data_IF_151225808709
#
_entry.id   IF_151225808709
#
_cell.length_a   1.000
_cell.length_b   1.000
_cell.length_c   1.000
_cell.angle_alpha   90.00
_cell.angle_beta   90.00
_cell.angle_gamma   90.00
#
_symmetry.space_group_name_H-M   'P 1'
#
loop_
_entity.id
_entity.type
_entity.pdbx_description
1 polymer ?
#
# COMPACT_ATOMS: atom_id res chain seq x y z
N UNK A 1 -15.97 28.18 -18.61
CA UNK A 1 -15.41 28.51 -18.61
C UNK A 1 -15.96 27.90 -19.00
N UNK A 2 -15.70 28.01 -19.44
CA UNK A 2 -14.65 28.17 -19.89
C UNK A 2 -15.02 28.14 -20.27
N UNK A 3 -15.72 28.33 -20.40
CA UNK A 3 -14.98 27.91 -21.05
C UNK A 3 -14.02 28.07 -21.46
N UNK A 4 -13.87 28.48 -21.11
CA UNK A 4 -13.21 28.44 -21.87
C UNK A 4 -12.45 27.91 -22.22
N UNK A 5 -12.86 27.68 -22.90
CA UNK A 5 -11.63 26.59 -22.92
C UNK A 5 -10.49 27.34 -22.23
N UNK A 6 -10.82 26.30 -21.50
CA UNK A 6 -9.56 26.22 -20.93
C UNK A 6 -8.04 26.53 -22.02
N UNK A 7 -7.27 27.52 -21.89
CA UNK A 7 -5.89 27.33 -22.35
C UNK A 7 -6.00 25.97 -23.24
N UNK A 8 -4.80 25.52 -24.08
CA UNK A 8 -4.72 24.21 -24.07
C UNK A 8 -3.24 24.18 -23.54
N UNK A 9 -3.48 23.33 -22.49
CA UNK A 9 -2.65 23.12 -21.47
C UNK A 9 -0.97 22.57 -22.15
N UNK A 10 -0.47 23.11 -22.18
CA UNK A 10 1.10 22.30 -23.25
C UNK A 10 1.73 21.69 -22.19
N UNK A 11 1.20 21.21 -20.77
CA UNK A 11 1.95 20.30 -19.74
C UNK A 11 1.72 18.71 -20.80
N UNK A 12 2.20 17.67 -20.64
CA UNK A 12 1.88 16.39 -20.81
C UNK A 12 1.03 15.91 -20.33
N UNK A 13 0.18 14.76 -20.67
CA UNK A 13 -1.16 14.46 -20.29
C UNK A 13 -0.98 13.56 -18.66
N UNK A 14 0.30 13.55 -17.98
CA UNK A 14 0.39 12.96 -16.55
C UNK A 14 0.09 13.88 -15.54
N UNK A 15 0.98 15.67 -16.45
CA UNK A 15 0.71 16.60 -15.42
C UNK A 15 -0.63 17.02 -15.63
N UNK A 16 -1.52 16.98 -16.56
CA UNK A 16 -2.18 17.58 -16.86
C UNK A 16 -3.08 17.22 -16.04
N UNK A 17 -3.43 15.13 -15.47
CA UNK A 17 -4.09 14.95 -14.82
C UNK A 17 -3.89 15.40 -13.71
N UNK A 18 -2.71 14.69 -13.24
CA UNK A 18 -2.62 15.46 -11.72
C UNK A 18 -2.79 16.52 -11.20
N UNK A 19 -2.79 18.11 -12.36
CA UNK A 19 -3.07 18.72 -11.85
C UNK A 19 -4.72 19.20 -11.60
N UNK A 20 -6.12 17.60 -12.32
CA UNK A 20 -7.07 17.80 -12.06
C UNK A 20 -7.45 17.74 -10.63
N UNK A 21 -8.68 18.25 -10.19
CA UNK A 21 -9.40 17.77 -8.79
C UNK A 21 -9.74 16.32 -9.05
N UNK A 22 -9.38 15.84 -7.62
CA UNK A 22 -10.18 14.48 -7.64
C UNK A 22 -11.63 14.62 -7.52
N UNK A 23 -12.02 13.27 -7.71
CA UNK A 23 -13.24 12.89 -7.24
C UNK A 23 -13.87 13.04 -5.91
N UNK A 24 -14.73 13.43 -4.86
CA UNK A 24 -14.67 13.26 -3.54
C UNK A 24 -14.40 12.11 -3.16
N UNK A 25 -14.75 10.68 -3.58
CA UNK A 25 -15.09 9.76 -3.11
C UNK A 25 -13.17 9.33 -3.19
N UNK A 26 -12.16 10.18 -4.19
CA UNK A 26 -11.22 9.21 -3.74
C UNK A 26 -10.39 10.10 -2.73
N UNK A 27 -9.49 9.11 -1.55
CA UNK A 27 -9.30 10.12 -0.93
C UNK A 27 -7.73 10.58 -1.59
N UNK A 28 -7.87 11.57 -1.17
CA UNK A 28 -6.63 12.74 -1.89
C UNK A 28 -5.16 12.56 -1.58
N UNK A 29 -4.31 11.73 -2.26
CA UNK A 29 -3.01 11.94 -2.26
C UNK A 29 -2.34 13.17 -1.90
N UNK A 30 -1.60 13.15 -0.64
CA UNK A 30 -1.37 14.31 -0.64
C UNK A 30 0.02 14.53 -0.16
N UNK A 31 1.41 14.86 -0.29
CA UNK A 31 2.58 14.85 0.43
C UNK A 31 2.41 15.38 1.73
N UNK A 32 2.57 14.55 2.46
CA UNK A 32 2.73 14.62 3.72
C UNK A 32 1.90 14.15 4.69
N UNK A 33 0.68 13.99 4.05
CA UNK A 33 -0.50 13.83 4.67
C UNK A 33 -0.39 11.74 4.96
N UNK A 34 -0.95 11.78 6.30
CA UNK A 34 -1.52 10.28 6.20
C UNK A 34 -2.70 9.85 5.62
N UNK A 35 -3.12 8.69 5.10
CA UNK A 35 -4.39 8.69 4.56
C UNK A 35 -4.92 7.76 5.86
N UNK A 36 -6.35 7.61 5.63
CA UNK A 36 -6.87 7.12 7.19
C UNK A 36 -7.99 6.16 6.00
N UNK A 37 -7.81 4.94 7.14
CA UNK A 37 -8.60 4.08 6.44
C UNK A 37 -9.07 3.03 7.54
N UNK A 38 -10.16 2.51 7.25
CA UNK A 38 -11.11 1.62 8.45
C UNK A 38 -11.68 0.28 7.63
N UNK A 39 -11.98 -0.77 8.38
CA UNK A 39 -13.11 -1.70 7.46
C UNK A 39 -14.30 -1.41 7.14
N UNK A 40 -14.82 0.23 7.25
CA UNK A 40 -15.97 0.92 6.63
C UNK A 40 -15.30 1.97 5.08
N UNK A 41 -13.83 2.22 5.24
CA UNK A 41 -13.97 2.98 4.41
C UNK A 41 -12.05 2.64 4.30
N UNK A 42 -12.08 1.71 3.35
CA UNK A 42 -10.37 1.30 3.22
C UNK A 42 -9.56 2.11 2.71
N UNK A 43 -9.12 2.54 3.50
CA UNK A 43 -7.76 3.51 2.74
C UNK A 43 -7.06 3.11 1.50
N UNK A 44 -7.08 3.74 0.17
CA UNK A 44 -6.24 3.25 -1.12
C UNK A 44 -5.49 4.20 -1.29
N UNK A 45 -3.83 3.90 -1.21
CA UNK A 45 -2.77 4.86 -1.14
C UNK A 45 -2.11 3.99 -1.83
N UNK A 46 -0.31 4.71 -2.09
CA UNK A 46 0.68 4.27 -3.09
C UNK A 46 1.86 3.52 -2.13
N UNK A 47 2.57 2.93 -2.87
CA UNK A 47 3.95 2.18 -2.13
C UNK A 47 4.47 3.67 -1.14
N UNK A 48 4.82 3.35 -0.24
CA UNK A 48 5.47 4.80 0.53
C UNK A 48 5.11 5.25 1.09
N UNK A 49 3.86 5.47 1.47
CA UNK A 49 2.70 6.41 1.75
C UNK A 49 2.67 5.74 2.92
N UNK A 50 2.21 6.69 4.32
CA UNK A 50 2.21 5.97 5.62
C UNK A 50 0.64 6.46 5.61
N UNK A 51 -0.25 5.22 6.46
CA UNK A 51 -1.42 4.99 6.35
C UNK A 51 -1.66 4.83 7.86
N UNK A 52 -2.74 5.85 8.13
CA UNK A 52 -3.11 5.86 9.56
C UNK A 52 -4.49 5.02 9.64
N UNK A 53 -4.79 4.18 10.24
CA UNK A 53 -5.32 3.04 10.38
C UNK A 53 -6.62 2.75 11.60
N UNK A 54 -7.90 3.15 11.48
CA UNK A 54 -8.35 2.79 12.84
C UNK A 54 -9.04 1.75 12.96
N UNK A 55 -8.85 0.73 14.20
CA UNK A 55 -9.70 -0.22 13.94
C UNK A 55 -10.43 -0.28 15.32
N UNK A 56 -10.77 -1.71 15.63
CA UNK A 56 -11.97 -1.65 16.16
C UNK A 56 -11.58 -1.65 17.96
N UNK A 57 -12.77 -1.36 18.73
CA UNK A 57 -12.30 -0.69 20.23
C UNK A 57 -11.13 0.55 20.29
N UNK A 58 -11.45 1.30 19.39
CA UNK A 58 -10.74 2.85 19.56
C UNK A 58 -9.12 2.64 19.32
N UNK A 59 -8.84 1.75 18.93
CA UNK A 59 -7.67 1.86 18.33
C UNK A 59 -7.12 2.07 17.74
N UNK A 60 -6.07 2.06 16.73
CA UNK A 60 -5.63 2.49 16.17
C UNK A 60 -3.74 2.49 15.79
N UNK A 61 -3.56 2.51 14.46
CA UNK A 61 -2.05 2.06 14.11
C UNK A 61 -1.52 3.12 12.47
N UNK A 62 -0.48 2.98 12.94
CA UNK A 62 0.14 3.76 11.49
C UNK A 62 0.95 2.50 10.62
N UNK A 63 0.60 2.54 9.60
CA UNK A 63 1.52 1.60 8.55
C UNK A 63 1.88 2.34 7.08
N UNK A 64 2.81 1.68 7.21
CA UNK A 64 4.05 2.43 5.68
C UNK A 64 3.94 0.71 5.02
N UNK A 65 3.61 0.67 3.66
CA UNK A 65 4.03 -0.55 2.89
C UNK A 65 4.97 -0.16 1.72
N UNK A 66 6.24 -0.12 1.20
CA UNK A 66 7.42 0.81 0.51
C UNK A 66 7.74 -0.96 -0.51
N UNK A 67 8.07 -0.73 -1.39
CA UNK A 67 8.27 -1.43 -2.53
C UNK A 67 7.35 -1.10 -3.70
N UNK A 68 7.82 -2.73 -4.42
CA UNK A 68 8.46 -3.78 -4.04
C UNK A 68 9.86 -3.57 -4.99
N UNK A 69 10.75 -4.64 -4.09
CA UNK A 69 11.75 -5.06 -4.78
C UNK A 69 11.66 -6.28 -5.73
N UNK A 70 12.82 -6.62 -6.24
CA UNK A 70 12.49 -7.54 -7.34
C UNK A 70 14.35 -8.25 -7.35
N UNK A 71 14.37 -9.51 -7.35
CA UNK A 71 15.95 -10.38 -8.14
C UNK A 71 16.57 -9.26 -9.15
N UNK A 72 17.49 -9.28 -9.31
CA UNK A 72 18.20 -8.18 -9.98
C UNK A 72 18.30 -9.22 -11.28
N UNK A 73 18.05 -8.25 -12.86
CA UNK A 73 17.49 -9.09 -13.77
C UNK A 73 16.48 -9.04 -14.08
N UNK A 74 15.18 -9.21 -12.87
CA UNK A 74 14.01 -8.91 -13.22
C UNK A 74 13.15 -8.44 -14.48
N UNK A 75 12.39 -8.16 -15.14
CA UNK A 75 12.19 -7.54 -16.17
C UNK A 75 10.54 -7.04 -15.83
N UNK A 76 10.37 -5.88 -16.31
CA UNK A 76 9.16 -5.38 -16.04
C UNK A 76 8.37 -5.85 -16.75
N UNK A 77 7.01 -6.19 -16.55
CA UNK A 77 6.25 -7.10 -16.94
C UNK A 77 6.02 -8.63 -16.86
N UNK A 78 6.98 -9.39 -16.18
CA UNK A 78 7.51 -10.73 -16.02
C UNK A 78 5.96 -11.49 -15.70
N UNK A 79 5.81 -12.43 -16.08
CA UNK A 79 4.54 -12.92 -15.31
C UNK A 79 4.93 -13.51 -13.65
N UNK A 80 5.79 -13.50 -13.81
CA UNK A 80 6.21 -14.16 -12.13
C UNK A 80 7.64 -13.80 -11.92
N UNK A 81 7.53 -12.92 -10.58
CA UNK A 81 8.76 -12.13 -9.94
C UNK A 81 8.50 -12.81 -8.94
N UNK A 82 9.59 -12.74 -8.18
CA UNK A 82 9.85 -12.61 -6.28
C UNK A 82 9.73 -10.89 -6.16
N UNK A 83 8.87 -10.48 -5.51
CA UNK A 83 8.38 -9.11 -4.91
C UNK A 83 8.82 -9.30 -3.74
N UNK A 84 9.64 -8.64 -3.07
CA UNK A 84 9.38 -8.21 -1.63
C UNK A 84 9.45 -6.48 -1.68
N UNK A 85 8.50 -6.55 -0.20
CA UNK A 85 8.18 -5.28 0.35
C UNK A 85 8.78 -5.30 2.09
N UNK A 86 8.85 -3.91 2.20
CA UNK A 86 9.26 -3.70 3.86
C UNK A 86 8.02 -2.60 4.09
N UNK A 87 7.58 -3.37 5.38
CA UNK A 87 6.30 -2.83 5.74
C UNK A 87 6.94 -2.38 7.28
N UNK A 88 6.20 -0.80 7.68
CA UNK A 88 6.82 -0.18 8.39
C UNK A 88 5.26 -0.39 9.99
N UNK A 89 5.47 -0.32 10.87
CA UNK A 89 4.08 -0.59 11.63
C UNK A 89 4.39 0.34 13.11
N UNK A 90 3.60 1.69 13.48
CA UNK A 90 4.56 2.38 14.50
C UNK A 90 2.93 3.27 14.85
N UNK A 91 3.11 3.86 15.89
CA UNK A 91 1.87 4.90 16.23
C UNK A 91 0.73 4.12 16.74
N UNK A 92 0.89 2.59 17.72
CA UNK A 92 -0.33 2.17 18.02
C UNK A 92 -0.80 2.82 19.21
N UNK A 93 -2.29 2.91 19.29
CA UNK A 93 -2.56 3.46 20.71
C UNK A 93 -2.75 2.68 21.48
N UNK A 94 -2.63 0.85 21.22
CA UNK A 94 -2.86 -0.41 21.86
C UNK A 94 -2.32 -1.69 21.33
N UNK A 95 -2.06 -1.98 22.00
CA UNK A 95 -1.67 -3.76 21.40
C UNK A 95 -2.38 -3.85 20.52
N UNK A 96 -2.00 -4.33 19.28
CA UNK A 96 -2.60 -4.56 17.58
C UNK A 96 -1.82 -6.09 17.43
N UNK A 97 -2.79 -7.36 17.00
CA UNK A 97 -1.93 -8.37 16.50
C UNK A 97 -1.72 -8.10 15.48
N UNK A 98 -0.22 -9.02 15.10
CA UNK A 98 0.23 -8.58 13.33
C UNK A 98 0.60 -10.60 13.20
N UNK A 99 0.52 -10.75 12.21
CA UNK A 99 0.60 -11.81 11.14
C UNK A 99 0.72 -11.66 10.02
N UNK A 100 1.26 -12.73 9.30
CA UNK A 100 1.57 -12.57 7.63
C UNK A 100 0.04 -12.74 7.38
N UNK A 101 -0.76 -13.65 7.85
CA UNK A 101 -1.85 -14.34 7.04
C UNK A 101 -3.18 -12.50 6.95
N UNK A 102 -2.58 -11.72 7.25
CA UNK A 102 -3.31 -10.27 7.29
C UNK A 102 -2.88 -9.81 6.00
N UNK A 103 -1.32 -9.88 5.40
CA UNK A 103 -1.46 -9.15 4.00
C UNK A 103 -1.41 -10.52 2.91
N UNK A 104 -1.79 -9.70 1.75
CA UNK A 104 -1.88 -10.46 0.27
C UNK A 104 -1.79 -9.44 -0.96
N UNK A 105 -1.18 -9.94 -1.97
CA UNK A 105 -1.33 -8.88 -3.29
C UNK A 105 -2.07 -9.24 -3.73
N UNK A 106 -3.15 -8.00 -4.86
CA UNK A 106 -3.64 -8.47 -5.97
C UNK A 106 -2.56 -7.89 -6.76
N UNK A 107 -2.28 -9.07 -7.72
CA UNK A 107 -1.75 -8.54 -9.33
C UNK A 107 -2.15 -7.81 -10.38
N UNK A 108 -2.23 -7.01 -11.29
CA UNK A 108 -2.75 -6.37 -12.22
C UNK A 108 -4.01 -6.98 -13.39
N UNK A 109 -3.93 -8.46 -13.14
CA UNK A 109 -4.49 -9.80 -13.55
C UNK A 109 -5.56 -9.96 -12.71
N UNK A 110 -6.24 -9.18 -11.58
CA UNK A 110 -6.80 -9.65 -10.73
C UNK A 110 -6.71 -10.39 -9.83
N UNK A 111 -5.24 -11.25 -10.16
CA UNK A 111 -5.05 -12.58 -8.92
C UNK A 111 -4.57 -12.13 -7.53
N UNK A 112 -4.88 -13.38 -6.65
CA UNK A 112 -4.42 -12.98 -5.56
C UNK A 112 -3.59 -13.61 -4.92
N UNK A 113 -2.20 -13.09 -4.01
CA UNK A 113 -1.35 -14.02 -3.80
C UNK A 113 -0.84 -13.76 -2.23
N UNK A 114 -1.19 -14.79 -1.87
CA UNK A 114 -0.91 -14.81 -0.45
C UNK A 114 0.78 -14.27 0.07
N UNK A 115 0.93 -13.37 0.72
CA UNK A 115 2.65 -12.62 1.19
C UNK A 115 2.51 -13.73 2.09
N UNK A 116 4.14 -13.94 2.24
CA UNK A 116 5.10 -14.88 3.02
C UNK A 116 6.09 -13.70 3.80
N UNK A 117 6.41 -14.31 4.81
CA UNK A 117 7.68 -13.22 5.74
C UNK A 117 8.60 -14.34 5.21
N UNK A 118 10.03 -13.14 4.92
CA UNK A 118 11.15 -13.27 4.13
C UNK A 118 11.99 -13.95 5.97
N UNK A 119 12.77 -14.44 5.18
CA UNK A 119 13.61 -15.53 6.23
C UNK A 119 14.67 -14.26 6.95
N UNK A 120 14.49 -14.47 8.11
CA UNK A 120 16.00 -13.63 9.26
C UNK A 120 14.87 -12.19 9.18
N UNK A 121 13.66 -11.73 9.04
CA UNK A 121 12.53 -10.52 8.93
C UNK A 121 11.24 -11.16 9.08
N UNK A 122 11.18 -11.89 10.77
CA UNK A 122 9.97 -12.81 10.81
C UNK A 122 8.54 -10.85 10.90
N UNK A 123 7.67 -11.72 11.26
CA UNK A 123 6.45 -10.62 11.10
C UNK A 123 6.24 -10.92 12.81
N UNK A 124 6.56 -9.93 13.70
CA UNK A 124 6.43 -10.03 14.71
C UNK A 124 4.51 -9.94 15.42
N UNK A 125 4.36 -10.93 16.74
CA UNK A 125 3.25 -11.47 16.97
C UNK A 125 2.83 -10.43 16.90
N UNK A 126 2.74 -9.34 17.62
CA UNK A 126 2.00 -7.31 17.91
C UNK A 126 2.61 -6.59 17.90
N UNK A 127 2.18 -5.62 18.07
CA UNK A 127 2.55 -4.10 18.27
C UNK A 127 2.17 -3.27 19.46
N UNK A 128 2.66 -2.86 20.14
CA UNK A 128 2.33 -2.40 21.53
C UNK A 128 2.45 -0.95 21.43
N UNK A 129 1.61 0.28 22.10
CA UNK A 129 2.05 1.36 22.09
C UNK A 129 3.43 1.66 22.46
N UNK A 130 3.78 2.60 21.83
CA UNK A 130 5.13 3.60 21.63
C UNK A 130 6.34 2.52 21.10
N UNK A 131 6.21 1.26 20.50
CA UNK A 131 6.79 0.53 19.56
C UNK A 131 6.74 1.04 18.15
N UNK A 132 7.93 0.89 17.25
CA UNK A 132 8.00 0.66 15.94
C UNK A 132 8.25 -0.60 15.29
N UNK A 133 7.95 -1.40 14.29
CA UNK A 133 8.38 -2.85 13.68
C UNK A 133 8.30 -2.55 12.60
N UNK A 134 9.47 -3.29 12.03
CA UNK A 134 9.93 -3.01 10.44
C UNK A 134 10.28 -5.12 10.36
N UNK A 135 9.14 -5.17 9.23
CA UNK A 135 9.42 -6.34 8.50
C UNK A 135 9.41 -6.66 7.47
N UNK A 136 9.94 -7.89 6.35
CA UNK A 136 9.58 -7.54 5.22
C UNK A 136 8.75 -8.96 4.53
N UNK A 137 7.95 -8.92 3.55
CA UNK A 137 7.11 -9.73 3.06
C UNK A 137 7.49 -9.94 1.73
N UNK A 138 7.05 -11.47 0.92
CA UNK A 138 7.16 -11.54 -0.35
C UNK A 138 6.06 -12.22 -1.06
N UNK A 139 6.06 -12.43 -2.18
CA UNK A 139 5.24 -13.09 -2.99
C UNK A 139 5.56 -13.37 -3.97
N UNK A 140 5.60 -14.43 -4.81
CA UNK A 140 5.58 -14.55 -6.29
C UNK A 140 4.53 -13.54 -7.22
N UNK A 141 4.66 -12.78 -7.91
CA UNK A 141 3.60 -11.88 -8.33
C UNK A 141 4.02 -11.38 -10.27
N UNK A 142 2.85 -10.70 -10.28
CA UNK A 142 3.71 -10.32 -12.42
C UNK A 142 4.38 -9.52 -11.32
N UNK A 143 5.69 -9.12 -12.02
CA UNK A 143 6.02 -7.62 -12.38
C UNK A 143 5.80 -6.46 -12.61
N UNK A 144 4.41 -5.90 -12.52
CA UNK A 144 3.99 -4.86 -13.25
C UNK A 144 3.08 -4.37 -12.04
N UNK A 145 1.57 -3.63 -12.52
CA UNK A 145 1.19 -2.74 -11.75
C UNK A 145 0.19 -4.04 -10.43
N UNK A 146 -0.27 -3.54 -9.51
CA UNK A 146 -0.98 -4.20 -8.27
C UNK A 146 -1.06 -3.65 -7.02
N UNK A 147 -1.49 -4.46 -5.72
CA UNK A 147 -2.10 -3.64 -4.70
C UNK A 147 -1.83 -4.19 -3.36
N UNK A 148 -0.77 -3.75 -2.81
CA UNK A 148 -0.76 -4.55 -1.51
C UNK A 148 -2.03 -4.39 -0.40
N UNK A 149 -2.31 -5.25 0.20
CA UNK A 149 -3.69 -5.44 0.94
C UNK A 149 -3.40 -5.99 2.20
N UNK A 150 -4.13 -5.17 3.82
CA UNK A 150 -3.95 -5.28 4.79
C UNK A 150 -5.31 -5.35 5.41
N UNK A 151 -5.41 -6.81 5.87
CA UNK A 151 -6.62 -6.99 6.82
C UNK A 151 -6.43 -7.79 8.31
N UNK A 152 -6.60 -6.71 8.74
CA UNK A 152 -6.08 -6.91 10.40
C UNK A 152 -6.59 -8.43 10.61
N UNK A 153 -8.22 -8.83 10.71
CA UNK A 153 -9.06 -9.91 10.82
C UNK A 153 -8.88 -10.65 9.79
N UNK A 154 -8.01 -10.91 8.67
CA UNK A 154 -7.45 -11.99 7.64
C UNK A 154 -8.87 -12.42 6.62
N UNK A 155 -9.66 -11.32 7.04
CA UNK A 155 -11.07 -10.86 5.70
C UNK A 155 -11.75 -9.67 5.30
N UNK A 156 -11.56 -8.26 6.14
CA UNK A 156 -12.03 -7.09 6.20
C UNK A 156 -10.60 -6.40 6.30
N UNK A 157 -10.31 -5.72 4.31
CA UNK A 157 -9.58 -4.95 4.31
C UNK A 157 -9.27 -3.62 5.13
N UNK A 158 -8.30 -2.78 5.25
CA UNK A 158 -8.64 -1.40 6.10
C UNK A 158 -7.74 -0.85 5.02
N UNK A 159 -6.36 -1.18 4.37
CA UNK A 159 -5.68 -0.45 3.90
C UNK A 159 -4.94 -1.18 2.45
N UNK A 160 -4.88 -0.40 1.78
CA UNK A 160 -4.38 -0.84 0.60
C UNK A 160 -3.00 -0.03 -0.29
N UNK A 161 -2.08 -0.59 -0.37
CA UNK A 161 -1.10 -0.07 -1.29
C UNK A 161 -1.33 -0.11 -2.52
N UNK A 162 -0.99 0.51 -3.60
CA UNK A 162 -0.53 0.85 -4.88
C UNK A 162 0.89 0.72 -5.46
N UNK A 163 1.09 -0.39 -5.89
CA UNK A 163 2.49 -0.20 -6.44
C UNK A 163 2.40 -0.35 -7.96
N UNK A 164 3.56 0.35 -8.82
CA UNK A 164 4.51 -0.37 -10.12
C UNK A 164 5.56 -0.73 -9.77
N UNK A 165 6.07 -1.79 -10.26
CA UNK A 165 7.41 -2.66 -9.89
C UNK A 165 8.49 -1.87 -10.83
N UNK A 166 8.71 -0.82 -10.32
CA UNK A 166 9.75 -0.32 -11.07
C UNK A 166 11.13 -0.88 -10.63
N UNK A 167 11.62 -1.66 -11.86
CA UNK A 167 13.01 -2.76 -11.52
C UNK A 167 13.87 -1.90 -12.70
N UNK A 168 14.46 -1.38 -12.18
CA UNK A 168 16.07 -0.79 -12.70
C UNK A 168 16.72 -2.08 -12.72
#
# INVERSE_FOLDING_TARGET
HHTTPAPSDSRPPAQQLASQPLPSWIPSPTTGRKATGSVQRPALSYQGVEVRVDLDRGNSVTMNVHGPTAPAGTKVGAEAADLTWTVTVSDATGTIPLSITQFNVQDEAGKYHWAQPVKGSPVPAKISKGQKVTFTIHTVASAGEGMVRWAPDGKHVVALWDYIAELD
#
